data_IF_898333490753
#
_entry.id   IF_898333490753
#
_cell.length_a   1.000
_cell.length_b   1.000
_cell.length_c   1.000
_cell.angle_alpha   90.00
_cell.angle_beta   90.00
_cell.angle_gamma   90.00
#
_symmetry.space_group_name_H-M   'P 1'
#
loop_
_entity.id
_entity.type
_entity.pdbx_description
1 polymer ?
#
# COMPACT_ATOMS: atom_id res chain seq x y z
N UNK A 1 -6.17 27.03 1.74
CA UNK A 1 -6.53 25.53 1.81
C UNK A 1 -5.07 25.21 1.66
N UNK A 2 -4.59 24.45 2.79
CA UNK A 2 -2.80 24.28 2.97
C UNK A 2 -3.01 22.83 1.90
N UNK A 3 -2.46 22.70 0.72
CA UNK A 3 -2.25 21.67 -0.17
C UNK A 3 -1.04 20.58 0.38
N UNK A 4 -1.40 19.05 0.43
CA UNK A 4 -0.32 18.41 0.45
C UNK A 4 1.01 18.91 -0.56
N UNK A 5 2.23 19.05 -0.06
CA UNK A 5 3.10 19.12 -1.37
C UNK A 5 3.48 17.12 -2.06
N UNK A 6 3.96 17.47 -2.97
CA UNK A 6 4.08 16.05 -3.77
C UNK A 6 4.68 14.85 -3.25
N UNK A 7 5.26 15.31 -2.45
CA UNK A 7 6.55 14.18 -1.15
C UNK A 7 5.23 13.73 0.21
N UNK A 8 4.68 14.56 0.56
CA UNK A 8 3.51 14.30 1.68
C UNK A 8 2.45 13.53 1.14
N UNK A 9 1.63 14.14 -0.05
CA UNK A 9 1.31 12.94 -1.14
C UNK A 9 1.31 12.03 -0.81
N UNK A 10 2.69 11.72 -1.59
CA UNK A 10 3.06 10.12 -2.08
C UNK A 10 3.36 9.50 -0.76
N UNK A 11 3.66 9.88 0.21
CA UNK A 11 3.89 9.32 1.54
C UNK A 11 2.68 8.72 1.91
N UNK A 12 1.52 9.86 1.93
CA UNK A 12 0.18 9.65 2.42
C UNK A 12 -0.22 8.34 1.70
N UNK A 13 -0.13 7.97 0.33
CA UNK A 13 -0.75 6.99 -0.24
C UNK A 13 0.13 5.81 0.10
N UNK A 14 1.30 5.80 -0.17
CA UNK A 14 1.97 4.56 0.41
C UNK A 14 1.36 3.98 1.80
N UNK A 15 1.40 4.49 2.81
CA UNK A 15 0.84 4.57 4.43
C UNK A 15 -0.72 3.83 4.11
N UNK A 16 -1.28 4.52 3.38
CA UNK A 16 -2.51 4.49 3.06
C UNK A 16 -2.51 2.50 3.10
N UNK A 17 -1.74 2.54 2.27
CA UNK A 17 -1.85 0.84 1.09
C UNK A 17 -1.31 -0.05 2.50
N UNK A 18 -0.40 0.31 3.15
CA UNK A 18 0.88 -0.07 3.98
C UNK A 18 -0.51 -0.57 5.44
N UNK A 19 -1.38 0.42 5.77
CA UNK A 19 -2.71 -0.07 6.60
C UNK A 19 -3.72 -0.32 6.57
N UNK A 20 -3.75 -0.90 5.31
CA UNK A 20 -4.85 -1.36 4.78
C UNK A 20 -5.86 -0.28 4.80
N UNK A 21 -6.02 0.73 4.29
CA UNK A 21 -7.24 1.68 5.42
C UNK A 21 -8.15 1.68 3.56
N UNK A 22 -9.38 1.95 4.23
CA UNK A 22 -10.92 1.85 3.28
C UNK A 22 -10.49 2.48 2.06
N UNK A 23 -11.06 1.50 1.16
CA UNK A 23 -10.46 2.14 -0.77
C UNK A 23 -11.02 3.26 -1.05
N UNK A 24 -12.35 3.75 -0.21
CA UNK A 24 -12.58 5.24 -1.00
C UNK A 24 -11.42 6.28 -0.69
N UNK A 25 -10.80 6.24 0.35
CA UNK A 25 -9.62 7.33 0.98
C UNK A 25 -8.36 6.73 0.17
N UNK A 26 -8.19 5.45 0.01
CA UNK A 26 -7.05 5.60 -1.18
C UNK A 26 -7.35 5.43 -2.57
N UNK A 27 -8.18 5.58 -2.84
CA UNK A 27 -9.21 6.37 -4.54
C UNK A 27 -8.96 7.54 -4.48
N UNK A 28 -9.08 8.19 -3.66
CA UNK A 28 -8.86 9.39 -3.29
C UNK A 28 -7.24 9.96 -3.58
N UNK A 29 -7.02 9.56 -3.19
CA UNK A 29 -5.28 9.55 -3.35
C UNK A 29 -5.19 9.67 -4.55
N UNK A 30 -4.77 8.49 -4.88
CA UNK A 30 -4.20 7.59 -6.23
C UNK A 30 -4.78 8.67 -7.03
N UNK A 31 -6.42 9.38 -7.62
CA UNK A 31 -6.23 10.12 -8.21
C UNK A 31 -6.11 11.57 -7.92
N UNK A 32 -5.78 12.27 -6.69
CA UNK A 32 -4.76 13.66 -6.78
C UNK A 32 -3.62 13.16 -7.43
N UNK A 33 -2.59 11.46 -7.07
CA UNK A 33 -1.43 11.70 -7.68
C UNK A 33 -1.56 11.77 -9.29
N UNK A 34 -2.40 10.71 -9.77
CA UNK A 34 -2.71 11.01 -11.24
C UNK A 34 -2.95 12.42 -11.96
N UNK A 35 -3.39 13.27 -11.15
CA UNK A 35 -3.52 14.35 -11.47
C UNK A 35 -2.85 15.43 -11.98
N UNK A 36 -1.52 15.45 -10.79
CA UNK A 36 -0.33 16.01 -10.74
C UNK A 36 0.79 15.44 -11.54
N UNK A 37 0.58 14.06 -12.08
CA UNK A 37 1.63 13.40 -13.23
C UNK A 37 2.56 12.70 -12.32
N UNK A 38 2.10 12.60 -10.84
CA UNK A 38 3.05 11.45 -10.00
C UNK A 38 2.45 10.28 -10.05
N UNK A 39 2.89 9.71 -10.74
CA UNK A 39 2.57 8.27 -11.18
C UNK A 39 2.87 7.53 -9.74
N UNK A 40 1.67 6.58 -9.34
CA UNK A 40 1.46 5.89 -8.42
C UNK A 40 2.65 4.82 -7.97
N UNK A 41 3.04 4.15 -7.26
CA UNK A 41 4.07 3.63 -7.47
C UNK A 41 3.59 2.00 -7.28
N UNK A 42 3.20 1.35 -8.64
CA UNK A 42 2.71 0.40 -8.95
C UNK A 42 2.63 -0.51 -7.77
N UNK A 43 1.75 -1.24 -7.10
CA UNK A 43 2.03 -2.25 -5.81
C UNK A 43 2.95 -3.33 -6.61
N UNK A 44 4.52 -2.66 -6.28
CA UNK A 44 4.92 -4.68 -5.95
C UNK A 44 4.47 -5.41 -4.90
N UNK A 45 3.64 -5.72 -4.97
CA UNK A 45 2.90 -6.99 -4.50
C UNK A 45 4.03 -7.42 -3.72
N UNK A 46 4.00 -7.03 -2.43
CA UNK A 46 5.04 -8.02 -1.83
C UNK A 46 4.73 -9.67 -2.11
N UNK A 47 6.22 -10.18 -1.96
CA UNK A 47 6.14 -11.57 -2.28
C UNK A 47 5.44 -12.31 -1.40
N UNK A 48 4.41 -13.04 -1.69
CA UNK A 48 3.92 -14.02 -0.39
C UNK A 48 5.17 -15.19 -0.15
N UNK A 49 5.54 -14.71 1.11
CA UNK A 49 6.50 -15.39 1.83
C UNK A 49 5.83 -15.77 3.09
N UNK A 50 3.83 -16.53 3.02
CA UNK A 50 3.96 -17.67 3.95
C UNK A 50 4.49 -18.91 3.98
N UNK A 51 5.53 -18.52 4.31
CA UNK A 51 5.96 -19.84 5.26
C UNK A 51 5.53 -21.13 6.42
N UNK A 52 4.51 -21.20 5.65
CA UNK A 52 3.36 -22.31 6.07
C UNK A 52 3.87 -23.60 6.18
N UNK A 53 5.37 -23.71 6.36
CA UNK A 53 5.91 -25.73 6.96
C UNK A 53 5.49 -25.96 8.47
N UNK A 54 4.22 -26.12 8.38
CA UNK A 54 4.23 -27.03 9.82
C UNK A 54 4.82 -28.38 9.60
N UNK A 55 5.82 -28.28 10.53
CA UNK A 55 6.55 -29.61 10.89
C UNK A 55 5.18 -30.19 11.70
N UNK A 56 4.29 -30.97 11.32
CA UNK A 56 3.23 -31.94 12.18
C UNK A 56 4.46 -33.08 12.26
N UNK A 57 5.04 -33.36 13.46
CA UNK A 57 5.54 -34.53 13.74
C UNK A 57 4.66 -35.20 14.90
N UNK A 58 4.10 -35.91 15.05
CA UNK A 58 3.27 -37.00 15.81
C UNK A 58 3.72 -38.14 15.19
N UNK A 59 3.94 -38.77 16.40
CA UNK A 59 4.28 -40.70 16.60
C UNK A 59 5.90 -41.35 16.03
N UNK A 60 6.69 -41.62 16.80
CA UNK A 60 7.04 -42.93 17.41
C UNK A 60 7.63 -42.84 18.48
#
# INVERSE_FOLDING_TARGET
MKRLSDEELTGAYKKAIELELESHFVAMLRAELELRGLAPPVRQAAASHVACSATGNEDT
#
